data_IF_742528158092
#
_entry.id   IF_742528158092
#
_cell.length_a   1.000
_cell.length_b   1.000
_cell.length_c   1.000
_cell.angle_alpha   90.00
_cell.angle_beta   90.00
_cell.angle_gamma   90.00
#
_symmetry.space_group_name_H-M   'P 1'
#
loop_
_entity.id
_entity.type
_entity.pdbx_description
1 polymer ?
#
# COMPACT_ATOMS: atom_id res chain seq x y z
N UNK A 1 6.86 38.52 23.65
CA UNK A 1 7.43 39.05 22.01
C UNK A 1 7.19 37.72 21.55
N UNK A 2 6.84 37.93 20.26
CA UNK A 2 6.49 36.70 18.90
C UNK A 2 7.36 35.79 18.68
N UNK A 3 6.77 34.54 18.57
CA UNK A 3 7.02 33.64 17.41
C UNK A 3 8.77 33.44 16.78
N UNK A 4 9.29 32.08 16.78
CA UNK A 4 8.62 31.66 15.05
C UNK A 4 8.49 30.24 15.19
N UNK A 5 7.45 30.11 13.93
CA UNK A 5 7.19 28.89 13.70
C UNK A 5 7.92 27.92 12.72
N UNK A 6 8.06 25.96 13.00
CA UNK A 6 9.04 25.78 12.35
C UNK A 6 7.39 24.25 12.01
N UNK A 7 6.56 24.79 10.84
CA UNK A 7 6.06 23.78 10.20
C UNK A 7 6.76 23.97 8.96
N UNK A 8 7.69 22.82 9.18
CA UNK A 8 8.13 22.39 7.60
C UNK A 8 7.51 21.52 7.00
N UNK A 9 6.93 21.70 5.75
CA UNK A 9 5.75 20.77 5.22
C UNK A 9 6.57 19.71 4.67
N UNK A 10 6.65 18.43 5.63
CA UNK A 10 7.30 17.48 5.56
C UNK A 10 6.54 16.66 3.90
N UNK A 11 7.39 16.67 2.90
CA UNK A 11 6.54 15.95 1.98
C UNK A 11 5.91 14.66 1.72
N UNK A 12 4.89 14.69 1.04
CA UNK A 12 3.89 13.28 1.09
C UNK A 12 4.74 11.93 0.19
N UNK A 13 4.88 11.31 0.69
CA UNK A 13 5.44 10.02 -0.13
C UNK A 13 4.41 9.27 -0.98
N UNK A 14 4.77 8.34 -1.80
CA UNK A 14 3.88 7.67 -2.28
C UNK A 14 3.08 6.62 -1.78
N UNK A 15 3.83 5.72 -0.32
CA UNK A 15 2.90 5.47 0.37
C UNK A 15 1.85 6.44 1.34
N UNK A 16 2.30 7.59 1.86
CA UNK A 16 1.01 8.24 2.28
C UNK A 16 -0.42 8.77 1.00
N UNK A 17 0.01 8.94 0.31
CA UNK A 17 -0.94 9.05 -0.91
C UNK A 17 -2.13 7.83 -0.92
N UNK A 18 -1.43 6.56 -0.93
CA UNK A 18 -1.74 5.35 -1.50
C UNK A 18 -2.59 4.86 -0.03
N UNK A 19 -1.70 5.20 1.37
CA UNK A 19 -2.76 4.77 2.77
C UNK A 19 -4.01 5.41 2.59
N UNK A 20 -3.97 6.87 2.24
CA UNK A 20 -4.98 7.55 2.51
C UNK A 20 -6.09 7.77 1.72
N UNK A 21 -6.00 7.18 0.59
CA UNK A 21 -6.74 6.81 -0.79
C UNK A 21 -7.59 5.42 -0.49
N UNK A 22 -6.90 4.52 0.01
CA UNK A 22 -7.70 3.03 0.32
C UNK A 22 -8.20 3.54 1.76
N UNK A 23 -8.19 3.74 3.00
CA UNK A 23 -8.52 4.36 4.02
C UNK A 23 -10.05 5.33 3.64
N UNK A 24 -9.58 6.66 2.51
CA UNK A 24 -10.98 6.73 2.12
C UNK A 24 -11.84 5.94 1.47
N UNK A 25 -11.47 4.89 1.13
CA UNK A 25 -12.88 4.02 0.20
C UNK A 25 -13.18 3.09 1.14
N UNK A 26 -12.56 3.36 2.84
CA UNK A 26 -12.94 2.98 3.87
C UNK A 26 -12.45 1.09 4.38
N UNK A 27 -10.93 1.19 3.87
CA UNK A 27 -10.09 -0.15 3.66
C UNK A 27 -9.25 0.09 5.10
N UNK A 28 -9.40 -1.25 5.55
CA UNK A 28 -8.39 -0.83 6.79
C UNK A 28 -6.99 -1.58 6.65
N UNK A 29 -6.41 -0.74 6.68
CA UNK A 29 -4.44 -0.68 6.40
C UNK A 29 -3.97 -1.07 7.66
N UNK A 30 -2.94 -1.79 7.28
CA UNK A 30 -1.48 -1.95 8.11
C UNK A 30 -0.36 -1.67 7.49
N UNK A 31 0.70 -1.47 8.04
CA UNK A 31 1.96 -1.77 7.89
C UNK A 31 2.91 -3.05 8.47
N UNK A 32 3.63 -3.69 7.21
CA UNK A 32 4.67 -5.09 8.08
C UNK A 32 5.48 -4.26 7.34
N UNK A 33 6.48 -4.90 8.29
CA UNK A 33 8.21 -4.27 8.17
C UNK A 33 9.64 -5.79 8.10
N UNK A 34 10.21 -6.14 7.20
CA UNK A 34 10.98 -7.17 7.19
C UNK A 34 11.85 -6.81 8.00
N UNK A 35 12.12 -6.74 9.01
CA UNK A 35 13.65 -6.44 9.68
C UNK A 35 14.64 -7.25 9.17
N UNK A 36 15.52 -6.38 8.36
CA UNK A 36 16.88 -6.52 7.57
C UNK A 36 17.07 -6.82 6.69
N UNK A 37 15.67 -6.50 5.82
CA UNK A 37 15.81 -6.73 4.21
C UNK A 37 15.53 -5.28 3.97
N UNK A 38 15.01 -4.44 4.62
CA UNK A 38 14.63 -2.88 4.31
C UNK A 38 12.88 -2.70 3.66
N UNK A 39 12.43 -4.57 3.95
CA UNK A 39 11.16 -4.02 2.48
C UNK A 39 9.95 -3.94 3.59
N UNK A 40 8.97 -2.57 3.07
CA UNK A 40 8.13 -2.32 3.76
C UNK A 40 6.57 -2.15 2.77
N UNK A 41 5.90 -2.65 3.65
CA UNK A 41 4.61 -3.24 2.60
C UNK A 41 3.29 -2.43 3.38
N UNK A 42 2.57 -1.85 2.72
CA UNK A 42 1.34 -1.84 3.18
C UNK A 42 0.18 -2.71 2.96
N UNK A 43 -0.43 -3.02 4.18
CA UNK A 43 -1.46 -3.82 4.51
C UNK A 43 -2.53 -3.38 4.24
N UNK A 44 -3.80 -4.32 3.55
CA UNK A 44 -5.10 -4.41 3.77
C UNK A 44 -5.80 -5.28 3.74
N UNK A 45 -6.73 -5.11 5.19
CA UNK A 45 -7.38 -6.05 5.72
C UNK A 45 -8.46 -7.07 4.79
N UNK A 46 -8.84 -8.46 3.71
CA UNK A 46 -10.11 -8.86 2.98
C UNK A 46 -10.51 -9.15 3.94
N UNK A 47 -10.35 -10.26 4.91
CA UNK A 47 -11.39 -10.98 5.65
C UNK A 47 -10.67 -11.96 6.58
N UNK A 48 -10.93 -11.81 7.80
CA UNK A 48 -10.52 -12.53 9.18
C UNK A 48 -9.17 -12.44 9.20
N UNK A 49 -8.41 -12.80 9.23
CA UNK A 49 -7.00 -12.81 8.69
C UNK A 49 -5.99 -12.55 7.35
N UNK A 50 -7.00 -12.57 6.78
CA UNK A 50 -6.43 -12.47 5.46
C UNK A 50 -6.20 -11.34 5.04
N UNK A 51 -5.24 -10.65 4.38
CA UNK A 51 -4.48 -9.74 3.75
C UNK A 51 -3.99 -9.34 2.33
N UNK A 52 -4.29 -8.39 1.84
CA UNK A 52 -3.39 -8.00 0.75
C UNK A 52 -2.00 -7.25 1.40
N UNK A 53 -0.69 -7.49 0.48
CA UNK A 53 0.46 -6.52 0.67
C UNK A 53 0.59 -6.01 -0.55
N UNK A 54 0.94 -4.95 -0.22
CA UNK A 54 1.24 -3.84 -1.38
C UNK A 54 2.61 -3.00 -1.25
N UNK A 55 3.01 -3.05 -2.93
CA UNK A 55 4.44 -1.99 -3.08
C UNK A 55 4.74 -1.70 -4.06
N UNK A 56 5.78 -1.73 -4.18
CA UNK A 56 6.09 -1.40 -5.61
C UNK A 56 6.98 -2.63 -5.80
N UNK A 57 8.15 -2.73 -7.24
CA UNK A 57 8.51 -4.34 -7.35
C UNK A 57 9.90 -4.87 -6.30
N UNK A 58 9.91 -3.61 -5.79
CA UNK A 58 11.14 -3.84 -4.59
C UNK A 58 10.57 -3.86 -3.08
N UNK A 59 9.35 -3.93 -3.29
CA UNK A 59 8.42 -3.85 -1.45
C UNK A 59 9.00 -2.31 -0.96
N UNK A 60 8.90 -1.22 -1.56
CA UNK A 60 9.68 -0.08 -0.98
C UNK A 60 7.87 0.75 -1.32
N UNK A 61 7.83 1.90 -0.63
CA UNK A 61 6.88 2.74 -0.33
C UNK A 61 7.59 4.30 0.19
N UNK A 62 8.25 4.05 0.66
CA UNK A 62 8.77 5.86 1.21
C UNK A 62 9.74 6.26 0.34
N UNK A 63 9.29 6.74 -0.93
CA UNK A 63 9.71 7.82 -1.74
C UNK A 63 8.59 8.25 -2.71
N UNK A 64 9.25 9.29 -3.01
CA UNK A 64 8.61 10.91 -3.39
C UNK A 64 7.29 10.10 -4.80
N UNK A 65 6.04 10.68 -4.77
CA UNK A 65 5.37 10.32 -6.06
C UNK A 65 6.08 10.25 -7.45
N UNK A 66 6.96 11.49 -7.57
CA UNK A 66 7.51 11.40 -8.96
C UNK A 66 8.50 10.08 -9.08
N UNK A 67 9.14 9.39 -8.18
CA UNK A 67 9.70 7.94 -8.42
C UNK A 67 8.90 6.79 -8.74
N UNK A 68 7.83 7.19 -8.93
CA UNK A 68 6.60 5.79 -9.01
C UNK A 68 7.08 4.81 -10.30
N UNK A 69 7.16 3.67 -10.07
CA UNK A 69 7.18 2.67 -11.21
C UNK A 69 6.28 2.28 -11.20
N UNK A 70 5.18 1.91 -10.34
CA UNK A 70 3.66 1.09 -10.20
C UNK A 70 3.74 0.54 -9.10
N UNK A 71 2.61 -0.16 -8.70
CA UNK A 71 2.01 -0.75 -7.25
C UNK A 71 2.54 -2.43 -7.61
N UNK A 72 2.15 -3.29 -6.76
CA UNK A 72 2.11 -4.90 -6.68
C UNK A 72 1.14 -4.86 -5.71
N UNK A 73 0.73 -5.60 -5.52
CA UNK A 73 -0.17 -6.66 -4.49
C UNK A 73 -0.26 -7.16 -4.64
N UNK A 74 0.35 -8.52 -3.42
CA UNK A 74 0.04 -9.62 -3.15
C UNK A 74 -1.24 -10.07 -2.27
N UNK A 75 -1.86 -11.52 -2.32
CA UNK A 75 -2.50 -11.71 -1.57
C UNK A 75 -2.05 -12.93 -0.47
N UNK A 76 -2.14 -13.10 0.51
CA UNK A 76 -2.31 -13.40 1.72
C UNK A 76 -3.04 -14.21 2.63
N UNK A 77 -3.86 -15.27 2.42
CA UNK A 77 -4.47 -15.88 2.88
C UNK A 77 -4.49 -15.97 4.61
N UNK A 78 -3.41 -16.24 5.05
CA UNK A 78 -2.68 -16.75 6.48
C UNK A 78 -2.22 -15.34 7.29
N UNK A 79 -2.16 -13.70 6.48
CA UNK A 79 -1.70 -13.01 6.96
C UNK A 79 -0.15 -12.72 6.77
N UNK A 80 0.37 -12.85 7.89
CA UNK A 80 2.01 -12.71 7.82
C UNK A 80 2.76 -14.26 8.51
N UNK A 81 1.91 -14.83 8.73
CA UNK A 81 2.29 -16.35 9.49
C UNK A 81 3.17 -16.99 8.54
N UNK A 82 3.23 -17.20 7.05
CA UNK A 82 4.01 -17.71 6.31
C UNK A 82 4.08 -17.18 5.03
N UNK A 83 5.57 -17.16 4.80
CA UNK A 83 5.64 -16.48 3.37
C UNK A 83 5.51 -17.51 1.98
N UNK A 84 5.27 -19.06 2.56
CA UNK A 84 4.72 -19.73 1.47
C UNK A 84 3.35 -19.59 0.57
N UNK A 85 3.51 -19.58 -0.19
CA UNK A 85 2.34 -19.45 -1.00
C UNK A 85 1.36 -17.44 -1.27
N UNK A 86 2.06 -16.97 -1.59
CA UNK A 86 1.34 -15.37 -1.77
C UNK A 86 1.31 -14.96 -3.29
N UNK A 87 0.65 -15.32 -3.88
CA UNK A 87 -0.27 -14.97 -5.64
C UNK A 87 0.20 -13.48 -5.88
N UNK A 88 0.95 -13.03 -6.25
CA UNK A 88 0.90 -11.55 -6.96
C UNK A 88 -0.68 -11.87 -7.62
N UNK A 89 -1.70 -10.81 -7.38
CA UNK A 89 -3.10 -10.53 -8.23
C UNK A 89 -3.14 -9.20 -8.43
N UNK A 90 -2.19 -8.40 -8.33
CA UNK A 90 -2.41 -7.35 -8.62
C UNK A 90 -0.25 -6.58 -9.35
N UNK A 91 -0.48 -6.16 -10.40
CA UNK A 91 0.97 -5.22 -10.76
C UNK A 91 0.50 -4.44 -12.04
N UNK A 92 0.86 -3.58 -11.97
CA UNK A 92 1.12 -2.32 -12.42
C UNK A 92 2.32 -1.91 -12.68
N UNK A 93 2.76 -1.11 -13.75
CA UNK A 93 3.80 -0.24 -14.28
C UNK A 93 3.28 0.71 -14.61
N UNK A 94 2.78 1.32 -14.29
CA UNK A 94 2.64 3.02 -14.79
C UNK A 94 3.37 4.05 -13.91
N UNK A 95 3.32 4.84 -13.93
CA UNK A 95 4.58 6.04 -13.89
C UNK A 95 3.71 7.09 -13.31
N UNK A 96 2.68 7.36 -13.53
CA UNK A 96 1.75 8.18 -13.01
C UNK A 96 1.12 7.98 -11.54
N UNK A 97 2.18 8.16 -10.70
CA UNK A 97 1.14 7.46 -8.79
C UNK A 97 0.05 7.79 -8.84
N UNK A 98 -0.88 9.05 -8.79
CA UNK A 98 -1.61 9.37 -8.87
C UNK A 98 -2.96 8.56 -9.58
N UNK A 99 -2.60 8.29 -10.89
CA UNK A 99 -3.45 7.16 -11.85
C UNK A 99 -3.34 5.80 -11.04
N UNK A 100 -2.45 5.60 -10.98
CA UNK A 100 -2.15 3.89 -10.65
C UNK A 100 -2.59 3.94 -9.15
N UNK A 101 -2.46 4.50 -8.08
CA UNK A 101 -3.20 4.39 -7.29
C UNK A 101 -4.81 4.33 -7.19
N UNK A 102 -5.38 5.40 -7.79
CA UNK A 102 -6.31 5.22 -8.37
C UNK A 102 -6.99 3.84 -9.07
N UNK A 103 -6.33 3.21 -10.13
CA UNK A 103 -6.78 2.03 -10.35
C UNK A 103 -6.04 0.59 -9.51
N UNK A 104 -5.28 0.91 -8.68
CA UNK A 104 -4.91 -0.11 -7.49
C UNK A 104 -5.98 -0.20 -6.44
N UNK A 105 -6.62 0.97 -6.08
CA UNK A 105 -7.97 0.99 -5.00
C UNK A 105 -9.16 0.71 -5.38
N UNK A 106 -9.19 0.81 -7.08
CA UNK A 106 -10.37 -0.01 -7.04
C UNK A 106 -10.49 -1.19 -7.48
N UNK A 107 -9.17 -1.67 -7.88
CA UNK A 107 -8.57 -3.32 -7.91
C UNK A 107 -8.98 -4.00 -6.50
N UNK A 108 -8.12 -3.29 -4.90
CA UNK A 108 -8.59 -3.19 -4.02
C UNK A 108 -9.98 -3.79 -3.38
N UNK A 109 -10.89 -2.94 -3.72
CA UNK A 109 -12.25 -2.74 -3.22
C UNK A 109 -12.94 -3.62 -4.52
N UNK A 110 -12.79 -4.22 -5.28
CA UNK A 110 -13.20 -5.03 -6.37
C UNK A 110 -13.05 -6.66 -5.33
N UNK A 111 -11.35 -6.67 -4.89
CA UNK A 111 -10.87 -7.96 -4.50
C UNK A 111 -11.83 -8.49 -3.04
N UNK A 112 -11.97 -7.51 -2.14
CA UNK A 112 -12.39 -7.66 -0.65
C UNK A 112 -13.88 -7.59 -1.16
N UNK A 113 -14.71 -7.26 -1.47
CA UNK A 113 -16.14 -6.86 -2.12
C UNK A 113 -16.60 -8.95 -2.47
N UNK A 114 -15.37 -9.21 -3.56
CA UNK A 114 -15.56 -10.74 -4.14
C UNK A 114 -15.24 -11.86 -3.15
N UNK A 115 -13.82 -11.46 -1.96
CA UNK A 115 -13.62 -12.55 -1.47
C UNK A 115 -14.58 -12.58 0.38
N UNK A 116 -15.66 -11.63 0.06
CA UNK A 116 -16.66 -11.43 1.48
C UNK A 116 -18.05 -11.39 1.05
N UNK A 117 -18.05 -12.10 -0.46
CA UNK A 117 -19.51 -12.39 -1.08
C UNK A 117 -19.64 -13.76 -0.41
#
# INVERSE_FOLDING_TARGET
MRRTNMTGTQERTARDLLNEALQAEGHITGGEAWLGSGCFVLTVQVAGTAQLWIGDADAQLDYPPTEHTGWTASYRPHGAETEEDAPEVYRSTDTDCAADTANLVRFVSAYVADATA
#
